data_IF_765197429021
#
_entry.id   IF_765197429021
#
_cell.length_a   1.000
_cell.length_b   1.000
_cell.length_c   1.000
_cell.angle_alpha   90.00
_cell.angle_beta   90.00
_cell.angle_gamma   90.00
#
_symmetry.space_group_name_H-M   'P 1'
#
loop_
_entity.id
_entity.type
_entity.pdbx_description
1 polymer ?
#
# COMPACT_ATOMS: atom_id res chain seq x y z
N UNK A 1 25.06 -23.68 -84.16
CA UNK A 1 25.22 -21.63 -83.65
C UNK A 1 24.41 -21.46 -82.70
N UNK A 2 24.11 -21.75 -81.51
CA UNK A 2 25.22 -21.84 -80.50
C UNK A 2 25.90 -20.39 -79.93
N UNK A 3 25.13 -19.78 -79.34
CA UNK A 3 25.43 -18.61 -78.61
C UNK A 3 25.07 -18.73 -76.71
N UNK A 4 25.67 -19.17 -76.19
CA UNK A 4 25.71 -19.51 -74.99
C UNK A 4 25.71 -18.35 -74.13
N UNK A 5 24.94 -17.77 -73.16
CA UNK A 5 25.55 -16.63 -72.37
C UNK A 5 25.39 -16.93 -70.37
N UNK A 6 26.60 -17.28 -70.28
CA UNK A 6 26.88 -17.53 -68.60
C UNK A 6 26.48 -16.50 -67.46
N UNK A 7 25.99 -17.08 -66.67
CA UNK A 7 25.38 -16.26 -65.70
C UNK A 7 26.56 -16.01 -64.82
N UNK A 8 26.11 -14.55 -64.19
CA UNK A 8 27.25 -13.86 -63.31
C UNK A 8 27.42 -14.38 -61.81
N UNK A 9 28.25 -15.06 -61.21
CA UNK A 9 28.40 -15.27 -59.97
C UNK A 9 28.53 -14.06 -58.89
N UNK A 10 28.22 -13.90 -58.02
CA UNK A 10 28.18 -12.80 -56.64
C UNK A 10 27.14 -12.07 -56.52
N UNK A 11 26.36 -12.47 -55.46
CA UNK A 11 25.76 -11.15 -54.45
C UNK A 11 25.85 -12.32 -53.20
N UNK A 12 26.93 -11.30 -52.38
CA UNK A 12 27.42 -12.01 -51.00
C UNK A 12 26.06 -12.24 -50.30
N UNK A 13 26.14 -13.53 -49.63
CA UNK A 13 25.00 -13.89 -48.70
C UNK A 13 25.52 -13.04 -47.22
N UNK A 14 24.87 -11.88 -47.04
CA UNK A 14 25.37 -10.97 -46.14
C UNK A 14 24.01 -11.68 -45.00
N UNK A 15 25.36 -12.86 -43.96
CA UNK A 15 24.77 -13.26 -42.83
C UNK A 15 24.10 -12.65 -41.91
N UNK A 16 22.69 -12.57 -41.53
CA UNK A 16 22.35 -11.50 -40.79
C UNK A 16 22.45 -12.20 -39.79
N UNK A 17 23.55 -11.23 -38.77
CA UNK A 17 24.30 -11.86 -37.81
C UNK A 17 22.90 -11.83 -36.59
N UNK A 18 22.72 -13.18 -35.80
CA UNK A 18 21.60 -13.18 -34.92
C UNK A 18 21.57 -11.92 -34.07
N UNK A 19 20.41 -11.34 -34.09
CA UNK A 19 20.08 -10.02 -33.49
C UNK A 19 20.54 -10.69 -31.96
N UNK A 20 21.65 -9.52 -31.85
CA UNK A 20 22.18 -9.37 -30.02
C UNK A 20 20.93 -9.38 -29.21
N UNK A 21 20.57 -10.58 -28.50
CA UNK A 21 20.04 -10.76 -27.55
C UNK A 21 20.17 -9.75 -26.01
N UNK A 22 19.52 -8.81 -26.08
CA UNK A 22 19.74 -7.68 -25.24
C UNK A 22 19.09 -7.89 -24.02
N UNK A 23 20.48 -7.83 -23.26
CA UNK A 23 20.55 -8.79 -21.55
C UNK A 23 19.95 -7.69 -21.12
N UNK A 24 18.27 -8.10 -20.97
CA UNK A 24 17.95 -6.82 -20.47
C UNK A 24 18.05 -6.49 -18.57
N UNK A 25 18.03 -5.34 -18.80
CA UNK A 25 18.19 -4.60 -17.51
C UNK A 25 17.62 -5.02 -16.65
N UNK A 26 18.04 -5.88 -15.14
CA UNK A 26 17.38 -6.42 -14.27
C UNK A 26 16.41 -5.51 -13.81
N UNK A 27 16.39 -4.03 -13.65
CA UNK A 27 16.07 -3.08 -13.32
C UNK A 27 15.70 -2.15 -14.42
N UNK A 28 14.48 -1.39 -14.12
CA UNK A 28 13.83 -0.58 -14.74
C UNK A 28 13.99 1.01 -13.93
N UNK A 29 14.76 1.33 -14.46
CA UNK A 29 15.37 2.82 -13.79
C UNK A 29 14.99 4.03 -14.84
N UNK A 30 15.25 3.73 -15.90
CA UNK A 30 14.32 4.81 -16.90
C UNK A 30 12.63 5.01 -16.65
N UNK A 31 12.20 3.72 -16.36
CA UNK A 31 10.40 3.87 -16.24
C UNK A 31 10.51 4.34 -14.73
N UNK A 32 11.19 3.98 -13.60
CA UNK A 32 11.30 4.62 -12.43
C UNK A 32 11.29 6.37 -12.37
N UNK A 33 12.44 7.01 -13.47
CA UNK A 33 12.74 8.34 -13.43
C UNK A 33 11.37 8.54 -14.27
N UNK A 34 10.69 7.97 -14.84
CA UNK A 34 9.53 8.72 -15.84
C UNK A 34 8.49 8.30 -14.73
N UNK A 35 8.16 7.76 -14.20
CA UNK A 35 6.73 8.19 -13.23
C UNK A 35 7.50 9.03 -12.15
N UNK A 36 8.72 8.66 -11.55
CA UNK A 36 9.13 10.08 -10.93
C UNK A 36 8.46 11.87 -10.85
N UNK A 37 8.95 11.76 -12.52
CA UNK A 37 8.91 13.00 -12.85
C UNK A 37 7.51 13.33 -12.98
N UNK A 38 6.61 12.22 -13.80
CA UNK A 38 5.14 12.14 -13.65
C UNK A 38 4.31 12.26 -12.62
N UNK A 39 5.22 12.38 -11.48
CA UNK A 39 4.43 12.07 -9.84
C UNK A 39 3.79 13.70 -9.53
N UNK A 40 4.83 14.30 -10.02
CA UNK A 40 5.46 16.03 -9.80
C UNK A 40 3.89 16.53 -9.48
N UNK A 41 2.81 16.40 -10.40
CA UNK A 41 1.74 17.16 -10.21
C UNK A 41 0.91 16.68 -9.21
N UNK A 42 1.12 14.97 -9.24
CA UNK A 42 -0.08 14.19 -7.94
C UNK A 42 0.88 14.82 -6.79
N UNK A 43 1.96 14.81 -6.51
CA UNK A 43 2.85 15.26 -5.50
C UNK A 43 2.33 16.65 -4.88
N UNK A 44 2.65 17.74 -5.59
CA UNK A 44 2.00 19.27 -5.61
C UNK A 44 0.89 19.50 -5.05
N UNK A 45 -0.05 18.58 -5.64
CA UNK A 45 -1.58 18.37 -5.31
C UNK A 45 -1.60 18.00 -4.07
N UNK A 46 -0.67 16.59 -3.10
CA UNK A 46 -0.82 16.50 -2.23
C UNK A 46 -0.57 17.20 -0.99
N UNK A 47 1.04 18.10 -1.80
CA UNK A 47 1.12 19.06 -0.64
C UNK A 47 0.39 20.18 -0.27
N UNK A 48 0.01 20.49 -1.00
CA UNK A 48 -1.41 21.66 -1.26
C UNK A 48 -2.68 21.15 -0.47
N UNK A 49 -3.18 20.06 -0.27
CA UNK A 49 -3.66 18.96 0.32
C UNK A 49 -3.54 19.10 1.84
N UNK A 50 -2.08 18.62 1.85
CA UNK A 50 -1.53 18.80 3.41
C UNK A 50 -1.30 20.10 4.15
N UNK A 51 -1.26 21.17 2.86
CA UNK A 51 -0.91 22.64 3.69
C UNK A 51 -2.35 23.00 4.36
N UNK A 52 -3.57 22.32 3.27
CA UNK A 52 -5.09 22.74 3.90
C UNK A 52 -5.55 22.38 5.12
N UNK A 53 -4.84 20.74 5.11
CA UNK A 53 -5.27 20.06 6.65
C UNK A 53 -4.67 20.55 7.69
N UNK A 54 -3.24 20.64 7.81
CA UNK A 54 -2.38 21.73 8.39
C UNK A 54 -3.05 22.54 9.31
N UNK A 55 -3.20 23.86 8.25
CA UNK A 55 -3.96 24.47 8.61
C UNK A 55 -5.31 24.61 9.53
N UNK A 56 -6.23 23.79 8.74
CA UNK A 56 -7.40 22.87 9.52
C UNK A 56 -7.29 22.76 10.73
N UNK A 57 -5.82 21.75 10.78
CA UNK A 57 -5.78 21.05 11.97
C UNK A 57 -5.37 22.45 13.27
N UNK A 58 -4.03 23.51 12.71
CA UNK A 58 -3.51 24.58 13.36
C UNK A 58 -4.46 24.93 14.25
N UNK A 59 -5.61 25.75 13.28
CA UNK A 59 -6.98 26.50 13.71
C UNK A 59 -7.42 25.94 14.41
N UNK A 60 -7.91 24.55 14.90
CA UNK A 60 -8.78 23.87 15.18
C UNK A 60 -8.07 24.27 16.62
N UNK A 61 -6.97 23.75 17.22
CA UNK A 61 -6.19 24.13 18.14
C UNK A 61 -5.82 25.49 18.39
N UNK A 62 -5.73 26.10 17.63
CA UNK A 62 -5.79 27.56 18.28
C UNK A 62 -6.69 28.07 18.69
N UNK A 63 -7.93 27.67 17.68
CA UNK A 63 -9.13 28.08 18.88
C UNK A 63 -9.61 26.79 20.22
N UNK A 64 -9.22 26.32 20.41
CA UNK A 64 -9.27 25.30 21.85
C UNK A 64 -10.57 24.29 21.56
N UNK A 65 -10.87 24.18 19.91
CA UNK A 65 -12.11 23.31 19.76
C UNK A 65 -11.63 21.79 19.45
N UNK A 66 -10.45 21.66 19.62
CA UNK A 66 -9.35 20.10 18.61
C UNK A 66 -9.68 19.17 19.77
N UNK A 67 -9.90 18.32 19.09
CA UNK A 67 -10.08 16.68 20.25
C UNK A 67 -8.83 16.23 20.81
N UNK A 68 -7.58 16.70 19.59
CA UNK A 68 -6.39 16.02 19.79
C UNK A 68 -6.00 16.66 21.27
N UNK A 69 -6.49 18.00 21.92
CA UNK A 69 -6.50 18.78 22.90
C UNK A 69 -7.08 17.96 24.00
N UNK A 70 -8.02 17.33 23.96
CA UNK A 70 -8.53 16.57 25.24
C UNK A 70 -8.16 15.42 25.20
N UNK A 71 -7.45 14.86 24.60
CA UNK A 71 -6.84 13.51 24.35
C UNK A 71 -5.22 13.72 24.81
N UNK A 72 -4.25 14.20 24.29
CA UNK A 72 -3.70 15.21 24.43
C UNK A 72 -2.81 16.63 25.31
N UNK A 73 -3.40 17.18 26.30
CA UNK A 73 -3.62 18.71 26.60
C UNK A 73 -2.24 19.30 26.79
N UNK A 74 -1.22 18.77 26.89
CA UNK A 74 0.06 19.51 27.04
C UNK A 74 0.33 19.96 25.48
N UNK A 75 -0.10 19.39 23.92
CA UNK A 75 -0.20 20.08 22.86
C UNK A 75 -1.15 21.19 22.62
N UNK A 76 -1.78 21.11 23.73
CA UNK A 76 -2.63 23.03 23.55
C UNK A 76 -2.03 24.61 22.69
N UNK A 77 -0.72 24.12 22.67
CA UNK A 77 -0.40 25.40 22.02
C UNK A 77 0.10 24.80 20.63
N UNK A 78 -0.48 25.61 20.04
CA UNK A 78 -0.34 25.41 18.75
C UNK A 78 0.73 25.47 17.92
N UNK A 79 1.71 26.75 18.57
CA UNK A 79 2.77 27.27 17.85
C UNK A 79 3.69 26.31 18.03
N UNK A 80 3.77 26.26 19.43
CA UNK A 80 4.85 25.25 20.37
C UNK A 80 4.76 23.82 19.50
N UNK A 81 3.93 23.35 18.72
CA UNK A 81 3.81 22.25 18.36
C UNK A 81 3.17 22.08 17.17
N UNK A 82 3.93 23.24 16.67
CA UNK A 82 3.12 22.88 14.83
C UNK A 82 4.04 21.82 13.68
N UNK A 83 5.13 21.06 14.46
CA UNK A 83 5.29 20.24 13.45
C UNK A 83 5.04 19.02 13.67
N UNK A 84 4.15 18.31 15.19
CA UNK A 84 3.58 17.78 15.30
C UNK A 84 1.91 17.77 14.24
N UNK A 85 1.41 18.87 14.18
CA UNK A 85 0.21 19.60 13.30
C UNK A 85 0.90 19.08 12.15
N UNK A 86 2.07 19.54 11.27
CA UNK A 86 2.65 19.06 10.45
C UNK A 86 2.86 17.16 10.04
N UNK A 87 3.54 17.00 11.43
CA UNK A 87 3.13 15.19 11.15
C UNK A 87 1.83 14.72 11.13
N UNK A 88 1.12 15.05 11.24
CA UNK A 88 -0.77 14.90 11.57
C UNK A 88 -1.30 15.19 9.99
N UNK A 89 -0.67 16.19 9.46
CA UNK A 89 -1.10 16.40 7.92
C UNK A 89 -0.47 15.52 7.23
N UNK A 90 0.97 15.16 7.24
CA UNK A 90 1.25 14.25 6.16
C UNK A 90 0.59 13.17 6.36
N UNK A 91 -0.22 12.50 7.82
CA UNK A 91 -0.53 11.22 8.14
C UNK A 91 -2.10 11.05 7.83
N UNK A 92 -2.67 12.08 7.61
CA UNK A 92 -3.89 11.77 6.81
C UNK A 92 -4.02 12.37 5.20
N UNK A 93 -2.79 13.07 5.05
CA UNK A 93 -2.82 13.34 3.42
C UNK A 93 -2.16 11.64 2.68
N UNK A 94 -1.13 11.01 3.54
CA UNK A 94 -0.86 9.59 3.20
C UNK A 94 -1.70 8.98 3.34
N UNK A 95 -3.21 8.79 4.40
CA UNK A 95 -3.90 7.64 3.87
C UNK A 95 -4.84 7.96 2.84
N UNK A 96 -5.18 9.15 2.43
CA UNK A 96 -5.74 9.59 1.82
C UNK A 96 -5.39 9.51 -0.05
N UNK A 97 -3.96 9.51 -0.09
CA UNK A 97 -3.06 9.25 -1.40
C UNK A 97 -3.28 7.39 -1.16
N UNK A 98 -3.12 6.58 -0.40
CA UNK A 98 -2.99 5.74 -0.33
C UNK A 98 -4.66 4.82 -0.44
N UNK A 99 -5.55 5.45 -0.22
CA UNK A 99 -7.04 5.17 -0.66
C UNK A 99 -6.91 5.50 -1.69
N UNK A 100 -6.86 6.83 -2.51
CA UNK A 100 -6.89 6.60 -3.99
C UNK A 100 -5.79 5.61 -4.51
N UNK A 101 -4.96 5.68 -4.18
CA UNK A 101 -4.15 4.70 -5.49
C UNK A 101 -4.35 2.83 -5.04
N UNK A 102 -5.38 2.53 -3.83
CA UNK A 102 -5.63 1.91 -4.17
C UNK A 102 -6.90 0.80 -4.89
N UNK A 103 -7.93 1.93 -4.80
CA UNK A 103 -9.27 2.13 -5.40
C UNK A 103 -8.31 2.05 -7.18
N UNK A 104 -7.29 3.24 -7.44
CA UNK A 104 -6.97 3.01 -9.06
C UNK A 104 -6.97 1.88 -8.57
N UNK A 105 -5.49 0.95 -7.98
CA UNK A 105 -5.45 -0.33 -8.21
C UNK A 105 -6.17 -1.26 -8.52
N UNK A 106 -7.43 -1.46 -8.01
CA UNK A 106 -8.64 -2.32 -7.36
C UNK A 106 -9.30 -2.17 -9.17
N UNK A 107 -9.48 -0.92 -9.38
CA UNK A 107 -10.24 -0.56 -10.85
C UNK A 107 -9.46 -1.03 -12.14
N UNK A 108 -7.98 -1.13 -11.79
CA UNK A 108 -7.24 -1.57 -13.33
C UNK A 108 -7.31 -3.04 -12.83
N UNK A 109 -7.35 -3.75 -11.38
CA UNK A 109 -7.42 -5.09 -11.78
C UNK A 109 -8.60 -5.80 -12.06
N UNK A 110 -9.74 -4.86 -12.07
CA UNK A 110 -11.14 -5.55 -12.20
C UNK A 110 -11.04 -5.23 -14.19
N UNK A 111 -12.19 -6.22 -14.25
CA UNK A 111 -12.87 -6.18 -16.08
C UNK A 111 -13.71 -4.76 -15.79
N UNK A 112 -12.66 -3.64 -16.67
CA UNK A 112 -13.85 -2.38 -16.93
C UNK A 112 -14.87 -2.41 -17.63
N UNK A 113 -16.13 -1.65 -16.93
CA UNK A 113 -16.93 -1.60 -18.05
C UNK A 113 -16.83 -0.48 -19.15
N UNK A 114 -17.12 -0.96 -20.31
CA UNK A 114 -16.79 -0.69 -21.42
C UNK A 114 -16.98 1.52 -21.73
N UNK A 115 -18.39 1.78 -20.72
CA UNK A 115 -18.35 2.92 -20.78
C UNK A 115 -17.59 3.95 -19.84
N UNK A 116 -16.30 3.48 -19.02
CA UNK A 116 -15.50 3.98 -18.37
C UNK A 116 -14.50 5.02 -19.40
N UNK A 117 -14.33 6.23 -19.10
CA UNK A 117 -13.59 7.44 -20.10
C UNK A 117 -12.20 6.92 -19.86
N UNK A 118 -11.39 6.14 -18.88
CA UNK A 118 -10.35 6.48 -18.87
C UNK A 118 -9.31 4.87 -19.08
N UNK A 119 -8.60 4.95 -19.97
CA UNK A 119 -8.15 3.94 -20.43
C UNK A 119 -6.88 2.98 -19.65
N UNK A 120 -6.91 2.07 -19.63
CA UNK A 120 -6.14 0.81 -18.36
C UNK A 120 -4.80 1.54 -18.03
N UNK A 121 -4.15 2.03 -19.28
CA UNK A 121 -3.24 2.46 -19.45
C UNK A 121 -2.45 3.49 -18.70
N UNK A 122 -3.74 4.86 -18.85
CA UNK A 122 -3.99 6.22 -17.94
C UNK A 122 -3.59 5.62 -16.66
N UNK A 123 -5.15 4.33 -15.90
CA UNK A 123 -5.13 4.14 -14.90
C UNK A 123 -4.04 3.83 -14.06
N UNK A 124 -3.27 2.80 -15.04
CA UNK A 124 -2.04 2.34 -14.66
C UNK A 124 -0.86 3.48 -14.19
N UNK A 125 -0.74 4.31 -15.22
CA UNK A 125 0.49 5.33 -14.94
C UNK A 125 -0.21 6.32 -13.84
N UNK A 126 -1.29 6.20 -13.14
CA UNK A 126 -1.57 7.28 -12.55
C UNK A 126 -1.71 6.26 -11.05
N UNK A 127 -1.80 5.25 -11.07
CA UNK A 127 -1.50 4.12 -9.79
C UNK A 127 -0.29 4.20 -9.34
N UNK A 128 0.68 3.72 -10.61
CA UNK A 128 2.15 4.17 -10.32
C UNK A 128 2.57 5.65 -9.88
N UNK A 129 2.58 6.90 -10.11
CA UNK A 129 2.80 8.00 -9.87
C UNK A 129 1.92 8.73 -8.32
N UNK A 130 0.96 8.01 -8.39
CA UNK A 130 0.01 8.19 -6.74
C UNK A 130 0.65 7.73 -5.82
N UNK A 131 1.09 5.98 -6.00
CA UNK A 131 1.73 5.19 -4.97
C UNK A 131 3.21 5.58 -4.23
N UNK A 132 4.40 6.74 -5.34
CA UNK A 132 5.31 6.83 -5.19
C UNK A 132 5.04 8.15 -4.18
N UNK A 133 4.15 9.10 -4.76
CA UNK A 133 3.43 10.01 -3.73
C UNK A 133 3.16 9.46 -2.20
N UNK A 134 2.11 8.51 -2.32
CA UNK A 134 2.11 7.58 -1.13
C UNK A 134 3.19 7.39 0.04
N UNK A 135 3.58 6.83 -0.80
CA UNK A 135 5.38 6.54 0.41
C UNK A 135 6.22 7.40 0.52
N UNK A 136 6.10 8.39 -0.56
CA UNK A 136 7.22 10.07 0.05
C UNK A 136 6.09 10.95 1.24
N UNK A 137 4.86 10.76 1.18
CA UNK A 137 3.83 11.14 2.50
C UNK A 137 4.12 10.65 3.38
N UNK A 138 4.34 9.03 3.52
CA UNK A 138 4.33 8.29 4.84
C UNK A 138 5.87 8.25 5.34
N UNK A 139 6.64 8.89 4.69
CA UNK A 139 7.99 8.58 5.24
C UNK A 139 8.19 10.41 5.64
N UNK A 140 7.15 11.19 4.54
CA UNK A 140 6.96 12.77 5.17
C UNK A 140 6.58 13.12 6.87
N UNK A 141 5.58 12.29 7.15
CA UNK A 141 5.06 11.59 8.49
C UNK A 141 5.61 11.61 9.17
N UNK A 142 6.70 9.97 9.24
CA UNK A 142 7.58 9.64 10.54
C UNK A 142 8.82 10.34 10.07
N UNK A 143 9.40 10.95 9.21
CA UNK A 143 10.28 12.06 9.26
C UNK A 143 9.56 13.42 10.28
N UNK A 144 8.58 13.97 10.31
CA UNK A 144 7.89 15.06 11.07
C UNK A 144 7.80 14.28 11.96
N UNK A 145 7.57 13.09 12.64
CA UNK A 145 7.23 12.75 13.89
C UNK A 145 8.74 12.68 14.36
N UNK A 146 9.68 12.04 14.09
CA UNK A 146 11.25 12.44 14.39
C UNK A 146 11.42 13.64 14.79
N UNK A 147 11.15 14.79 13.62
CA UNK A 147 11.88 16.46 14.06
C UNK A 147 11.11 16.69 15.04
N UNK A 148 9.76 16.58 15.54
CA UNK A 148 8.78 16.55 16.67
C UNK A 148 10.00 16.38 18.00
N UNK A 149 10.20 14.48 18.03
CA UNK A 149 10.60 14.23 19.21
C UNK A 149 12.38 14.44 19.07
N UNK A 150 12.67 14.88 18.30
CA UNK A 150 13.96 15.50 18.73
C UNK A 150 14.17 17.19 19.24
N UNK A 151 12.74 17.51 18.38
CA UNK A 151 12.63 18.98 19.30
C UNK A 151 11.95 19.08 20.34
N UNK A 152 10.91 18.66 20.69
CA UNK A 152 10.46 18.25 22.19
C UNK A 152 11.15 17.70 23.48
N UNK A 153 12.51 16.67 23.26
CA UNK A 153 12.91 16.15 23.88
C UNK A 153 12.72 15.82 25.29
N UNK A 154 11.73 15.30 25.23
CA UNK A 154 11.01 15.01 27.07
C UNK A 154 11.76 14.12 27.50
N UNK A 155 13.31 13.74 27.36
CA UNK A 155 13.96 13.05 28.51
C UNK A 155 14.85 14.15 28.79
N UNK A 156 14.90 14.96 27.90
CA UNK A 156 16.18 16.17 28.92
C UNK A 156 17.50 15.86 28.11
N UNK A 157 17.54 14.85 26.91
CA UNK A 157 19.03 14.07 26.50
C UNK A 157 19.90 15.19 25.92
N UNK A 158 21.19 14.76 25.83
CA UNK A 158 22.43 15.23 25.19
C UNK A 158 22.14 15.37 23.61
N UNK A 159 22.23 16.20 22.42
CA UNK A 159 22.16 15.78 21.04
C UNK A 159 22.17 14.91 20.74
N UNK A 160 23.05 13.93 21.05
CA UNK A 160 23.62 12.67 19.99
C UNK A 160 22.60 11.49 20.74
N UNK A 161 22.28 11.55 22.09
CA UNK A 161 21.32 10.72 22.73
C UNK A 161 19.87 11.04 22.10
N UNK A 162 19.50 12.58 22.28
CA UNK A 162 18.02 12.99 21.47
C UNK A 162 18.03 12.48 20.20
N UNK A 163 18.31 12.60 19.67
CA UNK A 163 18.84 12.37 17.93
C UNK A 163 18.32 10.53 18.18
N UNK A 164 19.14 9.48 18.44
CA UNK A 164 19.37 8.21 18.63
C UNK A 164 17.97 7.56 19.06
N UNK A 165 16.90 8.59 20.25
CA UNK A 165 16.08 8.14 21.07
C UNK A 165 14.99 8.42 20.26
N UNK A 166 15.01 9.46 19.82
CA UNK A 166 13.89 10.11 18.44
C UNK A 166 13.79 8.94 17.53
N UNK A 167 15.22 8.79 16.69
CA UNK A 167 15.12 7.39 15.91
C UNK A 167 14.56 6.35 16.18
N UNK A 168 15.06 5.66 17.44
CA UNK A 168 14.06 4.28 17.50
C UNK A 168 12.78 4.57 17.98
N UNK A 169 12.49 5.69 18.49
CA UNK A 169 11.06 6.12 18.57
C UNK A 169 10.02 6.20 17.16
N UNK A 170 11.17 6.82 16.35
CA UNK A 170 10.11 7.05 15.16
C UNK A 170 10.39 5.89 13.71
N UNK A 171 11.63 4.79 13.98
CA UNK A 171 11.50 4.16 12.84
C UNK A 171 11.98 2.90 13.17
N UNK A 172 12.64 2.22 14.63
CA UNK A 172 12.52 1.25 14.65
C UNK A 172 11.21 0.71 15.06
N UNK A 173 10.79 -0.23 14.41
CA UNK A 173 9.81 -1.28 14.83
C UNK A 173 9.65 -1.96 16.52
N UNK A 174 8.78 -1.43 17.45
CA UNK A 174 8.70 -1.67 18.78
C UNK A 174 9.75 -1.13 19.42
N UNK A 175 9.67 0.16 18.72
CA UNK A 175 10.87 0.79 19.64
C UNK A 175 10.17 2.37 20.72
N UNK A 176 8.99 2.42 20.09
CA UNK A 176 8.58 3.07 20.94
C UNK A 176 8.04 3.08 22.34
N UNK A 177 8.29 3.28 23.69
CA UNK A 177 7.74 2.66 24.62
C UNK A 177 6.58 2.74 25.19
N UNK A 178 5.71 3.69 25.22
CA UNK A 178 4.63 3.80 26.06
C UNK A 178 3.19 3.75 25.24
N UNK A 179 2.13 3.45 26.29
CA UNK A 179 1.01 3.88 25.68
C UNK A 179 0.19 2.86 24.80
N UNK A 180 -1.22 3.31 23.83
CA UNK A 180 -1.28 2.54 22.68
C UNK A 180 -0.20 3.18 21.61
N UNK A 181 0.57 3.68 21.74
CA UNK A 181 1.49 4.10 20.92
C UNK A 181 2.78 2.86 20.71
N UNK A 182 2.91 2.15 21.24
CA UNK A 182 3.97 0.84 21.42
C UNK A 182 3.62 0.16 20.22
N UNK A 183 1.87 0.27 20.10
CA UNK A 183 1.13 -1.08 19.10
C UNK A 183 0.76 -0.73 17.87
N UNK A 184 0.56 0.78 18.07
CA UNK A 184 -0.01 1.80 16.95
C UNK A 184 0.83 2.18 15.85
N UNK A 185 2.48 2.69 16.65
CA UNK A 185 3.54 2.86 15.78
C UNK A 185 4.02 1.80 14.97
N UNK A 186 4.52 0.80 15.94
CA UNK A 186 4.33 -0.31 15.40
C UNK A 186 3.75 -0.86 14.00
N UNK A 187 2.35 -0.90 14.31
CA UNK A 187 1.87 -1.05 12.83
C UNK A 187 2.05 -0.29 11.85
N UNK A 188 2.13 1.71 12.04
CA UNK A 188 2.02 2.29 10.71
C UNK A 188 3.67 2.07 10.32
N UNK A 189 4.73 1.75 11.45
CA UNK A 189 5.95 1.32 10.63
C UNK A 189 6.18 0.12 9.65
N UNK A 190 5.34 -1.00 10.50
CA UNK A 190 5.02 -2.20 9.33
C UNK A 190 4.55 -1.63 8.25
N UNK A 191 3.72 -0.98 7.75
CA UNK A 191 2.71 -0.49 7.01
C UNK A 191 4.08 0.06 5.90
N UNK A 192 4.60 1.42 6.42
CA UNK A 192 5.60 1.82 5.94
C UNK A 192 6.79 0.74 5.15
N UNK A 193 7.31 0.18 6.03
CA UNK A 193 8.43 -0.85 5.68
C UNK A 193 8.16 -1.95 4.63
N UNK A 194 6.75 -2.32 4.45
CA UNK A 194 5.95 -3.16 3.80
C UNK A 194 5.39 -2.24 2.45
N UNK A 195 5.29 -0.97 2.37
CA UNK A 195 4.77 -0.47 1.38
C UNK A 195 6.01 -0.15 0.54
N UNK A 196 7.33 -0.05 0.76
CA UNK A 196 8.65 -0.04 -0.22
C UNK A 196 8.88 -1.05 -0.97
N UNK A 197 9.30 -2.36 -0.61
CA UNK A 197 9.64 -3.27 -1.33
C UNK A 197 8.39 -3.26 -2.06
N UNK A 198 7.16 -3.78 -1.64
CA UNK A 198 5.80 -3.72 -2.46
C UNK A 198 5.27 -2.78 -4.02
N UNK A 199 5.69 -1.53 -3.64
CA UNK A 199 5.49 -0.41 -4.57
C UNK A 199 6.29 -0.69 -5.30
N UNK A 200 7.65 -0.70 -4.98
CA UNK A 200 9.10 -0.66 -5.61
C UNK A 200 9.05 -1.74 -6.42
N UNK A 201 8.42 -2.87 -6.04
CA UNK A 201 8.60 -4.07 -6.90
C UNK A 201 8.92 -4.04 -8.31
N UNK A 202 7.65 -3.25 -8.85
CA UNK A 202 7.23 -2.73 -10.11
C UNK A 202 8.18 -2.95 -11.29
N UNK A 203 9.50 -2.17 -10.80
CA UNK A 203 10.66 -1.67 -11.31
C UNK A 203 11.58 -2.78 -11.58
N UNK A 204 11.70 -3.48 -10.63
CA UNK A 204 12.50 -5.10 -10.86
C UNK A 204 11.69 -6.26 -11.11
N UNK A 205 10.37 -5.91 -11.83
CA UNK A 205 9.55 -7.09 -12.40
C UNK A 205 10.06 -7.68 -13.87
N UNK A 206 10.81 -6.84 -14.49
CA UNK A 206 11.93 -7.57 -15.18
C UNK A 206 12.57 -8.69 -14.76
N UNK A 207 13.38 -8.45 -13.30
CA UNK A 207 13.70 -9.85 -13.07
C UNK A 207 13.26 -10.89 -12.46
N UNK A 208 12.30 -10.40 -11.56
CA UNK A 208 11.43 -11.06 -11.05
C UNK A 208 10.38 -12.20 -11.36
N UNK A 209 10.02 -11.66 -12.30
CA UNK A 209 8.87 -11.78 -13.40
C UNK A 209 7.10 -11.04 -13.05
N UNK A 210 6.68 -11.07 -14.49
CA UNK A 210 5.27 -10.83 -14.19
C UNK A 210 4.42 -11.65 -13.35
N UNK A 211 4.55 -12.39 -13.20
CA UNK A 211 3.38 -13.49 -12.46
C UNK A 211 4.20 -13.39 -10.83
N UNK A 212 5.48 -13.16 -10.43
CA UNK A 212 5.61 -13.04 -8.94
C UNK A 212 5.56 -12.10 -8.36
N UNK A 213 6.08 -10.91 -9.90
CA UNK A 213 5.68 -9.28 -8.76
C UNK A 213 4.31 -9.21 -8.59
N UNK A 214 3.01 -9.85 -9.31
CA UNK A 214 1.59 -9.66 -9.37
C UNK A 214 1.14 -10.49 -8.21
N UNK A 215 2.03 -11.30 -7.85
CA UNK A 215 1.28 -12.19 -6.57
C UNK A 215 1.75 -11.34 -4.96
N UNK A 216 2.85 -11.27 -5.08
CA UNK A 216 3.65 -10.19 -4.21
C UNK A 216 2.42 -8.99 -3.87
N UNK A 217 2.85 -8.11 -5.19
CA UNK A 217 1.88 -6.97 -5.03
C UNK A 217 0.35 -7.04 -4.08
N UNK A 218 -0.58 -8.14 -4.72
CA UNK A 218 -1.68 -8.31 -3.64
C UNK A 218 -1.59 -8.32 -2.63
N UNK A 219 -0.44 -8.17 -2.00
CA UNK A 219 -0.49 -8.17 -0.54
C UNK A 219 -0.17 -6.43 0.53
N UNK A 220 -0.56 -5.78 -1.17
CA UNK A 220 -0.15 -3.98 -0.75
C UNK A 220 -1.69 -3.91 -0.21
N UNK A 221 -2.67 -4.63 -0.15
CA UNK A 221 -3.88 -4.80 0.66
C UNK A 221 -4.11 -4.53 2.28
N UNK A 222 -3.06 -5.52 2.84
CA UNK A 222 -2.75 -5.99 3.87
C UNK A 222 -1.93 -4.34 4.52
N UNK A 223 -1.19 -3.92 3.74
CA UNK A 223 -0.17 -2.56 3.79
C UNK A 223 -1.49 -1.03 3.80
N UNK A 224 -2.32 -1.27 3.08
CA UNK A 224 -3.80 -0.46 3.15
C UNK A 224 -4.67 -0.48 4.54
N UNK A 225 -4.95 -1.76 4.46
CA UNK A 225 -5.59 -1.69 6.32
C UNK A 225 -4.59 -1.97 7.51
N UNK A 226 -3.36 -1.89 7.80
CA UNK A 226 -2.44 -1.65 8.80
C UNK A 226 -2.26 -0.32 8.49
N UNK A 227 -2.59 0.52 7.66
CA UNK A 227 -3.14 1.89 7.62
C UNK A 227 -3.87 2.45 8.46
N UNK A 228 -4.82 2.14 7.94
CA UNK A 228 -6.23 2.47 8.71
C UNK A 228 -6.54 1.85 9.66
N UNK A 229 -5.68 0.76 10.36
CA UNK A 229 -5.46 0.48 11.73
C UNK A 229 -5.01 1.47 12.51
N UNK A 230 -3.32 1.64 11.86
CA UNK A 230 -2.87 2.50 12.58
C UNK A 230 -3.68 4.24 12.98
N UNK A 231 -4.09 4.70 11.70
CA UNK A 231 -5.10 6.11 12.16
C UNK A 231 -6.09 5.43 13.08
N UNK A 232 -6.58 4.22 12.88
CA UNK A 232 -7.91 3.98 14.48
C UNK A 232 -7.20 4.10 15.71
N UNK A 233 -6.04 3.61 16.12
CA UNK A 233 -5.15 3.56 17.11
C UNK A 233 -4.88 4.64 17.41
N UNK A 234 -4.49 5.75 16.49
CA UNK A 234 -3.22 6.65 17.14
C UNK A 234 -3.63 8.07 16.40
N UNK A 235 -4.74 8.16 15.58
CA UNK A 235 -5.07 9.09 15.29
C UNK A 235 -6.32 9.66 16.31
N UNK A 236 -5.62 11.06 17.11
CA UNK A 236 -5.87 11.80 17.99
C UNK A 236 -7.42 12.34 17.68
N UNK A 237 -7.47 12.53 15.74
CA UNK A 237 -8.80 13.45 15.64
C UNK A 237 -10.11 12.29 15.57
N UNK A 238 -9.71 10.80 15.47
CA UNK A 238 -10.79 9.86 15.66
C UNK A 238 -10.59 8.96 17.16
N UNK A 239 -10.14 9.71 17.88
CA UNK A 239 -9.92 9.16 19.11
C UNK A 239 -10.78 8.47 20.14
N UNK A 240 -11.84 9.41 19.88
CA UNK A 240 -13.50 9.21 20.34
C UNK A 240 -14.38 8.75 19.24
N UNK A 241 -15.21 8.10 19.59
CA UNK A 241 -16.80 8.06 18.73
C UNK A 241 -16.84 9.61 17.61
N UNK A 242 -17.41 9.22 16.73
CA UNK A 242 -17.90 10.44 16.32
C UNK A 242 -17.78 10.75 14.58
N UNK A 243 -18.35 11.66 14.25
CA UNK A 243 -18.70 11.73 12.31
C UNK A 243 -17.11 11.60 11.88
N UNK A 244 -16.31 11.83 11.62
CA UNK A 244 -14.99 11.99 11.51
C UNK A 244 -14.21 10.24 11.51
N UNK A 245 -14.96 9.64 12.75
CA UNK A 245 -14.10 8.13 12.81
C UNK A 245 -15.08 7.51 11.84
N UNK A 246 -16.62 7.61 12.01
CA UNK A 246 -17.54 7.31 11.23
C UNK A 246 -17.01 7.32 9.77
N UNK A 247 -16.87 8.01 9.34
CA UNK A 247 -16.37 9.08 8.22
C UNK A 247 -15.35 8.28 7.44
N UNK A 248 -14.48 7.67 8.49
CA UNK A 248 -12.98 7.09 7.90
C UNK A 248 -13.76 5.33 7.92
N UNK A 249 -14.58 4.85 8.27
CA UNK A 249 -15.03 3.27 8.63
C UNK A 249 -16.31 3.53 7.23
N UNK A 250 -16.63 4.62 6.64
CA UNK A 250 -17.68 4.68 6.09
C UNK A 250 -16.75 4.70 4.20
N UNK A 251 -15.14 5.19 4.19
CA UNK A 251 -14.37 5.14 2.93
C UNK A 251 -14.07 4.28 2.87
N UNK A 252 -14.02 3.31 3.81
CA UNK A 252 -13.99 1.57 3.66
C UNK A 252 -14.47 0.97 2.37
N UNK A 253 -16.14 1.38 2.44
CA UNK A 253 -17.26 0.59 1.80
C UNK A 253 -16.66 0.86 0.27
N UNK A 254 -16.18 1.51 -0.36
CA UNK A 254 -15.80 1.72 -1.68
C UNK A 254 -14.85 1.00 -2.03
N UNK A 255 -13.65 0.79 -0.95
CA UNK A 255 -12.69 -0.21 -1.28
C UNK A 255 -13.09 -1.60 -1.38
N UNK A 256 -14.08 -2.01 0.13
CA UNK A 256 -14.48 -3.68 0.32
C UNK A 256 -15.47 -3.96 -0.88
N UNK A 257 -16.39 -2.95 -1.57
CA UNK A 257 -17.12 -2.94 -2.92
C UNK A 257 -16.04 -3.18 -3.80
N UNK A 258 -15.32 -2.75 -4.62
CA UNK A 258 -14.05 -2.83 -5.52
C UNK A 258 -13.17 -4.07 -5.40
N UNK A 259 -13.18 -4.55 -4.03
CA UNK A 259 -11.97 -5.58 -3.91
C UNK A 259 -12.99 -6.67 -4.00
N UNK A 260 -14.42 -6.65 -3.58
CA UNK A 260 -15.42 -7.74 -4.07
C UNK A 260 -15.57 -7.83 -5.58
N UNK A 261 -16.01 -7.18 -6.14
CA UNK A 261 -15.84 -6.77 -7.44
C UNK A 261 -14.88 -7.14 -8.04
N UNK A 262 -13.74 -6.87 -7.82
CA UNK A 262 -12.37 -7.79 -8.59
C UNK A 262 -12.39 -9.38 -7.94
N UNK A 263 -13.04 -9.59 -7.10
CA UNK A 263 -12.81 -11.47 -6.32
C UNK A 263 -13.89 -11.63 -7.56
N UNK A 264 -14.93 -11.54 -7.78
CA UNK A 264 -16.48 -11.42 -8.62
C UNK A 264 -16.05 -11.73 -10.01
N UNK A 265 -15.57 -10.29 -10.58
CA UNK A 265 -14.99 -10.41 -12.17
C UNK A 265 -13.76 -10.08 -12.10
N UNK A 266 -12.69 -11.12 -11.94
CA UNK A 266 -11.06 -10.81 -12.24
C UNK A 266 -10.83 -10.48 -13.75
N UNK A 267 -10.33 -9.15 -13.99
CA UNK A 267 -9.52 -9.16 -15.20
C UNK A 267 -9.25 -10.54 -16.13
N UNK A 268 -8.35 -11.59 -15.88
CA UNK A 268 -8.07 -12.73 -16.11
C UNK A 268 -8.78 -13.90 -16.04
N UNK A 269 -8.98 -14.41 -17.24
CA UNK A 269 -9.85 -15.65 -17.26
C UNK A 269 -9.38 -16.88 -16.22
N UNK A 270 -8.05 -16.47 -16.35
CA UNK A 270 -7.25 -17.93 -15.50
C UNK A 270 -7.76 -17.64 -13.65
N UNK A 271 -8.23 -16.53 -13.48
CA UNK A 271 -8.40 -16.20 -12.02
C UNK A 271 -10.19 -15.96 -12.03
N UNK A 272 -10.67 -16.63 -12.59
CA UNK A 272 -12.12 -16.64 -12.49
C UNK A 272 -12.16 -18.21 -11.52
N UNK A 273 -13.20 -18.19 -10.47
CA UNK A 273 -13.86 -19.22 -10.04
C UNK A 273 -14.76 -20.03 -11.27
N UNK A 274 -14.97 -21.11 -11.82
CA UNK A 274 -15.77 -21.91 -12.06
C UNK A 274 -16.14 -22.99 -11.53
N UNK A 275 -17.37 -23.06 -10.89
CA UNK A 275 -17.36 -24.23 -9.79
C UNK A 275 -17.63 -25.74 -10.68
N UNK A 276 -18.15 -25.31 -11.92
CA UNK A 276 -18.67 -26.50 -12.65
C UNK A 276 -17.29 -27.19 -13.68
N UNK A 277 -15.84 -26.25 -12.99
CA UNK A 277 -14.63 -27.01 -14.08
C UNK A 277 -13.98 -28.06 -13.23
N UNK A 278 -13.81 -29.08 -14.11
CA UNK A 278 -12.77 -30.37 -13.45
C UNK A 278 -11.48 -29.64 -12.44
N UNK A 279 -11.27 -28.85 -13.04
CA UNK A 279 -10.28 -28.50 -12.37
C UNK A 279 -10.17 -28.26 -10.71
N UNK A 280 -11.33 -27.74 -9.95
CA UNK A 280 -11.61 -27.36 -8.80
C UNK A 280 -11.65 -28.26 -8.30
N UNK A 281 -12.38 -29.93 -8.57
CA UNK A 281 -11.85 -30.77 -7.64
C UNK A 281 -10.37 -31.42 -7.55
N UNK A 282 -9.94 -30.94 -8.14
CA UNK A 282 -8.18 -31.32 -8.51
C UNK A 282 -7.30 -30.24 -7.34
N UNK A 283 -8.03 -29.43 -7.02
CA UNK A 283 -7.59 -28.04 -5.96
C UNK A 283 -8.17 -27.87 -5.46
N UNK A 284 -8.73 -28.73 -4.39
CA UNK A 284 -10.30 -27.67 -3.45
C UNK A 284 -9.80 -26.62 -2.64
N UNK A 285 -8.65 -26.61 -2.08
CA UNK A 285 -8.15 -25.62 -1.08
C UNK A 285 -7.83 -24.25 -1.64
N UNK A 286 -7.48 -24.08 -2.98
CA UNK A 286 -7.36 -22.93 -3.99
C UNK A 286 -8.31 -22.39 -4.13
N UNK A 287 -9.46 -22.99 -4.61
CA UNK A 287 -11.06 -22.99 -4.12
C UNK A 287 -11.76 -22.62 -3.17
N UNK A 288 -11.40 -23.48 -2.46
CA UNK A 288 -12.29 -23.20 -0.77
C UNK A 288 -11.19 -21.38 -0.03
N UNK A 289 -10.27 -21.44 -0.48
CA UNK A 289 -9.21 -19.78 -0.32
C UNK A 289 -10.23 -18.41 -1.06
N UNK A 290 -10.34 -18.56 -2.09
CA UNK A 290 -11.51 -17.71 -3.20
C UNK A 290 -12.58 -17.29 -2.61
N UNK A 291 -13.37 -18.54 -2.23
CA UNK A 291 -14.78 -18.63 -1.65
C UNK A 291 -14.82 -17.81 -0.41
N UNK A 292 -13.81 -18.38 0.39
CA UNK A 292 -14.05 -17.52 1.68
C UNK A 292 -13.01 -15.94 1.45
N UNK A 293 -11.96 -15.68 0.91
CA UNK A 293 -12.26 -14.32 0.49
C UNK A 293 -13.44 -13.63 0.12
N UNK A 294 -14.30 -14.19 -0.69
CA UNK A 294 -15.48 -13.20 -1.16
C UNK A 294 -15.94 -13.26 0.19
N UNK A 295 -16.30 -14.16 0.78
CA UNK A 295 -17.06 -14.11 1.96
C UNK A 295 -16.67 -13.31 3.04
N UNK A 296 -15.30 -13.37 3.13
CA UNK A 296 -14.76 -12.32 4.21
C UNK A 296 -15.10 -10.75 3.87
N UNK A 297 -14.75 -10.40 2.46
CA UNK A 297 -15.12 -8.96 1.58
C UNK A 297 -16.53 -8.84 2.13
N UNK A 298 -16.96 -10.13 1.65
CA UNK A 298 -18.88 -9.30 2.04
C UNK A 298 -19.24 -8.90 3.27
N UNK A 299 -18.70 -9.67 4.04
CA UNK A 299 -18.91 -9.82 5.54
C UNK A 299 -18.27 -8.25 5.69
N UNK A 300 -17.45 -7.90 5.49
CA UNK A 300 -16.77 -6.64 5.55
C UNK A 300 -17.34 -5.59 5.27
N UNK A 301 -17.88 -5.38 4.26
CA UNK A 301 -19.07 -4.50 3.98
C UNK A 301 -19.83 -4.65 4.94
N UNK A 302 -20.44 -5.55 5.36
CA UNK A 302 -22.06 -5.95 5.91
C UNK A 302 -21.73 -5.06 7.21
N UNK A 303 -20.41 -5.17 7.69
CA UNK A 303 -19.70 -5.27 9.38
C UNK A 303 -19.52 -3.58 9.31
N UNK A 304 -18.93 -3.01 8.22
CA UNK A 304 -18.61 -1.40 8.02
C UNK A 304 -20.02 -1.04 7.75
N UNK A 305 -21.25 -0.94 7.03
CA UNK A 305 -22.60 -0.52 7.19
C UNK A 305 -23.23 -1.03 8.67
N UNK A 306 -23.11 -1.89 9.81
CA UNK A 306 -23.66 -2.19 10.94
C UNK A 306 -22.78 -0.95 11.63
N UNK A 307 -21.54 -1.40 11.48
CA UNK A 307 -20.87 0.06 12.33
C UNK A 307 -21.06 1.82 12.36
N UNK A 308 -21.43 1.72 11.03
CA UNK A 308 -21.95 3.23 10.61
C UNK A 308 -23.27 3.37 11.14
N UNK A 309 -24.38 2.26 10.80
CA UNK A 309 -25.64 2.71 11.34
C UNK A 309 -25.90 2.42 12.99
N UNK A 310 -25.19 1.64 13.17
CA UNK A 310 -25.18 1.70 14.86
C UNK A 310 -24.54 2.80 15.66
N UNK A 311 -23.59 3.52 15.27
CA UNK A 311 -22.51 4.55 15.64
C UNK A 311 -21.86 3.87 16.45
N UNK A 312 -21.40 2.84 17.07
CA UNK A 312 -20.37 2.08 17.77
C UNK A 312 -19.29 1.49 16.67
N UNK A 313 -18.54 3.23 16.42
CA UNK A 313 -17.09 2.72 15.62
C UNK A 313 -16.10 2.67 16.42
N UNK A 314 -16.45 1.87 17.67
CA UNK A 314 -15.10 1.65 18.71
C UNK A 314 -14.52 2.90 18.91
N UNK A 315 -14.47 4.07 18.84
CA UNK A 315 -13.68 4.93 19.47
C UNK A 315 -14.30 5.00 21.42
N UNK A 316 -13.69 5.97 21.93
CA UNK A 316 -13.66 5.42 23.44
C UNK A 316 -14.41 7.30 23.68
N UNK A 317 -14.96 7.34 24.78
CA UNK A 317 -16.49 7.76 25.24
C UNK A 317 -15.84 9.00 26.10
N UNK A 318 -15.61 10.52 25.67
CA UNK A 318 -15.33 11.51 26.59
C UNK A 318 -14.65 11.39 27.85
N UNK A 319 -14.13 10.91 28.88
CA UNK A 319 -14.00 10.90 30.46
C UNK A 319 -14.02 9.39 30.85
N UNK A 320 -14.63 8.41 29.81
CA UNK A 320 -14.51 6.83 30.31
C UNK A 320 -13.33 6.38 30.81
N UNK A 321 -13.00 5.84 31.32
CA UNK A 321 -11.70 5.18 31.42
C UNK A 321 -11.41 4.24 30.63
N UNK A 322 -10.11 4.37 30.00
CA UNK A 322 -9.75 3.94 28.89
C UNK A 322 -9.71 1.93 28.97
N UNK A 323 -10.26 1.53 28.29
CA UNK A 323 -10.15 -0.03 28.00
C UNK A 323 -8.33 -0.39 28.01
N UNK A 324 -8.24 -1.15 28.35
CA UNK A 324 -6.93 -1.33 27.77
C UNK A 324 -6.56 -1.48 26.33
N UNK A 325 -5.30 -1.42 25.63
CA UNK A 325 -5.48 -2.38 23.95
C UNK A 325 -5.32 -3.44 24.06
N UNK A 326 -6.96 -4.63 23.88
CA UNK A 326 -6.96 -5.60 24.05
C UNK A 326 -5.74 -6.25 22.72
N UNK A 327 -5.27 -5.54 22.11
CA UNK A 327 -4.08 -6.27 20.78
C UNK A 327 -2.66 -6.45 21.38
N UNK A 328 -1.49 -7.31 22.17
CA UNK A 328 -0.65 -7.27 22.38
C UNK A 328 0.47 -6.90 21.30
N UNK A 329 1.50 -6.28 21.29
CA UNK A 329 2.49 -5.84 19.70
C UNK A 329 3.04 -7.35 19.81
N UNK A 330 3.08 -8.75 20.37
CA UNK A 330 3.25 -10.19 20.20
C UNK A 330 2.39 -10.43 19.21
N UNK A 331 0.80 -10.09 19.11
CA UNK A 331 -0.60 -10.76 17.84
C UNK A 331 0.27 -10.16 16.67
N UNK A 332 0.63 -8.85 16.35
CA UNK A 332 1.26 -8.33 15.39
C UNK A 332 2.14 -8.49 14.96
N UNK A 333 3.40 -8.91 15.50
CA UNK A 333 4.75 -9.48 15.42
C UNK A 333 4.34 -11.27 14.72
N UNK A 334 3.12 -11.62 15.67
CA UNK A 334 2.69 -13.01 14.75
C UNK A 334 1.94 -12.82 13.75
N UNK A 335 1.44 -12.22 13.14
CA UNK A 335 0.75 -11.38 12.01
C UNK A 335 1.27 -11.20 11.04
N UNK A 336 2.34 -10.20 11.11
CA UNK A 336 3.67 -10.20 10.37
C UNK A 336 4.50 -11.67 9.84
N UNK A 337 4.59 -12.43 10.84
CA UNK A 337 5.48 -13.91 10.48
C UNK A 337 5.05 -14.78 9.57
N UNK A 338 3.21 -14.94 9.44
CA UNK A 338 2.38 -15.28 9.24
C UNK A 338 2.38 -14.77 7.37
N UNK A 339 2.12 -13.40 7.04
CA UNK A 339 2.37 -12.79 6.29
C UNK A 339 3.32 -13.03 5.53
N UNK A 340 4.94 -13.08 6.13
CA UNK A 340 6.17 -13.56 5.42
C UNK A 340 6.65 -15.09 5.07
N UNK A 341 5.51 -15.65 5.96
CA UNK A 341 5.85 -17.24 5.01
C UNK A 341 4.86 -17.76 4.17
N UNK A 342 3.19 -16.66 3.77
CA UNK A 342 2.69 -16.76 3.29
C UNK A 342 3.46 -15.99 1.94
N UNK A 343 4.31 -14.91 2.15
CA UNK A 343 5.22 -14.22 0.70
C UNK A 343 6.12 -15.13 0.15
N UNK A 344 7.10 -16.17 1.06
CA UNK A 344 8.29 -16.82 1.13
C UNK A 344 7.31 -18.15 0.04
N UNK A 345 6.48 -19.10 0.58
CA UNK A 345 5.15 -19.63 0.07
C UNK A 345 5.33 -19.30 -1.74
N UNK A 346 4.42 -18.81 -1.82
CA UNK A 346 4.33 -17.75 -3.05
C UNK A 346 5.51 -17.64 -4.12
N UNK A 347 6.46 -16.89 -3.15
CA UNK A 347 7.74 -16.73 -3.84
C UNK A 347 8.84 -18.22 -4.68
N UNK A 348 8.61 -19.25 -3.80
CA UNK A 348 8.87 -20.28 -3.64
C UNK A 348 8.01 -21.32 -4.83
N UNK A 349 6.61 -21.75 -4.48
CA UNK A 349 6.05 -22.09 -5.86
C UNK A 349 6.03 -21.24 -7.03
N UNK A 350 6.27 -19.83 -6.98
CA UNK A 350 6.12 -19.14 -8.81
C UNK A 350 7.96 -20.04 -9.21
N UNK A 351 9.03 -20.27 -8.13
CA UNK A 351 9.93 -20.57 -8.91
C UNK A 351 9.76 -21.40 -9.60
N UNK A 352 9.54 -22.72 -8.20
CA UNK A 352 9.44 -24.34 -9.36
C UNK A 352 8.91 -23.92 -10.20
N UNK A 353 7.32 -23.49 -10.65
CA UNK A 353 6.90 -23.58 -11.87
C UNK A 353 7.43 -22.83 -13.10
N UNK A 354 8.62 -21.93 -12.80
CA UNK A 354 9.30 -21.06 -13.59
C UNK A 354 10.87 -22.46 -14.05
N UNK A 355 10.59 -23.30 -13.39
CA UNK A 355 11.94 -24.07 -13.57
C UNK A 355 10.99 -25.24 -14.48
N UNK A 356 9.91 -26.12 -13.67
CA UNK A 356 9.24 -27.15 -14.41
C UNK A 356 8.77 -26.33 -16.03
N UNK A 357 8.71 -25.82 -16.33
CA UNK A 357 8.22 -24.70 -17.81
C UNK A 357 9.48 -24.48 -18.34
N UNK A 358 10.88 -24.51 -17.84
CA UNK A 358 11.77 -24.43 -18.96
C UNK A 358 12.86 -25.86 -18.90
N UNK A 359 12.25 -26.91 -18.27
CA UNK A 359 12.35 -28.09 -17.92
C UNK A 359 11.87 -29.00 -19.75
N UNK A 360 10.34 -28.68 -19.57
CA UNK A 360 9.48 -29.44 -20.64
C UNK A 360 9.62 -28.66 -21.58
N UNK A 361 10.89 -28.18 -22.24
CA UNK A 361 11.07 -27.72 -23.60
C UNK A 361 9.86 -26.49 -24.44
N UNK A 362 9.95 -26.15 -25.30
CA UNK A 362 8.80 -25.83 -26.14
C UNK A 362 8.42 -27.04 -26.96
N UNK A 363 6.99 -26.88 -26.60
CA UNK A 363 6.20 -28.33 -27.25
C UNK A 363 6.28 -27.90 -28.92
N UNK A 364 6.92 -29.20 -29.55
CA UNK A 364 7.30 -29.26 -30.52
C UNK A 364 5.72 -29.06 -31.28
N UNK A 365 5.79 -27.78 -32.22
CA UNK A 365 4.43 -27.13 -32.97
C UNK A 365 3.89 -28.04 -33.99
#
# INVERSE_FOLDING_TARGET
>A
MSEVRNPIPGDSAAESAPPRKRRGRRIDLAGFAADLRGAVPDASAALVITGLIFWWLYSRVAAGVSQTVQVMPFLADANQYWVYWLCQAFGWSALLWAWITVMLGLIRSSTLPGWMPFSAARIERLHRTTSLTTIALMFAHALAFFVELVRANDYELPWGGRVLTAFVESFVPGGYPSGTGQVAILVGLLAFYLAIPLGLAYYVRQATGSRMWRALHRLIIVVYALSVWHTLLYGTSVWFDGWLRTGLWLLQLPVAALLLARLLAPARSSERLRLSDPAVRERPLISAARLGARLATAATIVVLLLVAASGRDGGRLPGAESVPVNTPASFVWAGLAVLLVVAGVVVHTTRVRRRERRASGPVPG
#
